data_IF_981650850865
#
_entry.id   IF_981650850865
#
_cell.length_a   1.000
_cell.length_b   1.000
_cell.length_c   1.000
_cell.angle_alpha   90.00
_cell.angle_beta   90.00
_cell.angle_gamma   90.00
#
_symmetry.space_group_name_H-M   'P 1'
#
loop_
_entity.id
_entity.type
_entity.pdbx_description
1 polymer ?
#
# COMPACT_ATOMS: atom_id res chain seq x y z
N UNK A 1 1.35 36.25 -4.67
CA UNK A 1 1.75 34.90 -3.73
C UNK A 1 0.37 34.78 -2.84
N UNK A 2 -0.58 35.42 -1.88
CA UNK A 2 -1.62 34.68 -1.18
C UNK A 2 -2.76 33.67 -2.29
N UNK A 3 -3.14 34.63 -3.69
CA UNK A 3 -4.10 34.39 -4.38
C UNK A 3 -4.11 32.80 -5.08
N UNK A 4 -2.54 33.37 -5.19
CA UNK A 4 -2.53 31.51 -5.64
C UNK A 4 -2.70 29.88 -5.12
N UNK A 5 -2.77 30.21 -3.58
CA UNK A 5 -2.55 29.48 -2.77
C UNK A 5 -4.21 29.35 -1.81
N UNK A 6 -5.28 30.55 -2.35
CA UNK A 6 -6.49 29.99 -1.90
C UNK A 6 -6.93 29.13 -3.19
N UNK A 7 -6.29 29.32 -4.79
CA UNK A 7 -7.03 28.57 -5.85
C UNK A 7 -6.36 27.39 -5.68
N UNK A 8 -5.35 26.92 -5.37
CA UNK A 8 -4.98 25.66 -5.02
C UNK A 8 -5.24 24.69 -3.99
N UNK A 9 -5.95 25.48 -2.56
CA UNK A 9 -6.64 24.76 -2.28
C UNK A 9 -8.05 24.59 -2.69
N UNK A 10 -8.96 25.57 -2.96
CA UNK A 10 -10.08 25.14 -3.86
C UNK A 10 -10.06 24.02 -4.73
N UNK A 11 -9.01 24.11 -5.69
CA UNK A 11 -8.77 23.24 -6.49
C UNK A 11 -8.92 21.31 -6.16
N UNK A 12 -7.96 21.51 -4.95
CA UNK A 12 -7.71 20.27 -4.21
C UNK A 12 -9.16 19.73 -3.62
N UNK A 13 -10.13 20.46 -2.86
CA UNK A 13 -11.21 20.20 -2.42
C UNK A 13 -12.09 19.49 -3.42
N UNK A 14 -11.75 20.23 -4.48
CA UNK A 14 -13.30 20.26 -5.69
C UNK A 14 -12.84 18.92 -6.26
N UNK A 15 -10.80 18.54 -6.03
CA UNK A 15 -10.37 16.86 -6.60
C UNK A 15 -11.09 16.13 -5.85
N UNK A 16 -11.14 16.72 -4.62
CA UNK A 16 -11.37 15.27 -3.56
C UNK A 16 -12.64 14.79 -3.33
N UNK A 17 -13.61 15.97 -4.12
CA UNK A 17 -15.34 15.68 -3.93
C UNK A 17 -15.30 14.71 -5.11
N UNK A 18 -14.42 15.15 -6.15
CA UNK A 18 -14.72 14.21 -7.46
C UNK A 18 -14.32 12.97 -7.22
N UNK A 19 -13.04 12.58 -7.15
CA UNK A 19 -11.98 11.89 -7.10
C UNK A 19 -12.31 10.59 -5.80
N UNK A 20 -12.35 11.51 -4.42
CA UNK A 20 -12.18 10.38 -3.47
C UNK A 20 -11.57 10.67 -2.31
N UNK A 21 -11.24 10.51 -1.12
CA UNK A 21 -10.82 10.96 0.26
C UNK A 21 -9.26 10.76 -0.05
N UNK A 22 -9.13 9.59 -0.43
CA UNK A 22 -7.81 8.97 -0.80
C UNK A 22 -6.84 9.88 -1.41
N UNK A 23 -7.31 10.65 -2.37
CA UNK A 23 -6.48 11.81 -2.98
C UNK A 23 -5.53 12.99 -2.43
N UNK A 24 -5.86 12.51 -1.00
CA UNK A 24 -4.83 13.94 -0.18
C UNK A 24 -3.66 13.10 -0.35
N UNK A 25 -3.80 11.60 -0.06
CA UNK A 25 -2.63 11.03 0.20
C UNK A 25 -1.32 10.92 -0.94
N UNK A 26 -2.14 11.52 -2.03
CA UNK A 26 -1.13 11.62 -3.35
C UNK A 26 -0.47 12.87 -3.35
N UNK A 27 -1.05 14.23 -2.71
CA UNK A 27 -0.36 15.53 -2.70
C UNK A 27 0.66 15.81 -1.20
N UNK A 28 1.08 14.50 -0.75
CA UNK A 28 1.55 14.04 0.35
C UNK A 28 2.91 13.27 -0.32
N UNK A 29 3.80 13.70 0.60
CA UNK A 29 5.05 12.41 0.93
C UNK A 29 3.98 11.43 1.65
N UNK A 30 5.47 10.75 2.56
CA UNK A 30 5.24 9.79 3.52
C UNK A 30 4.53 10.18 4.65
N UNK A 31 2.94 9.63 4.70
CA UNK A 31 1.71 9.97 5.40
C UNK A 31 0.85 9.02 6.34
N UNK A 32 0.25 9.32 7.48
CA UNK A 32 -0.95 8.45 7.53
C UNK A 32 -2.08 8.70 7.82
N UNK A 33 -3.21 8.51 7.31
CA UNK A 33 -4.67 8.94 7.09
C UNK A 33 -5.24 8.17 8.47
N UNK A 34 -5.46 8.96 9.36
CA UNK A 34 -6.38 8.31 10.78
C UNK A 34 -7.55 8.77 10.24
N UNK A 35 -8.27 9.03 9.30
CA UNK A 35 -9.34 9.79 9.50
C UNK A 35 -9.41 10.18 7.78
N UNK A 36 -10.86 10.32 7.26
CA UNK A 36 -11.11 10.88 6.00
C UNK A 36 -10.44 12.24 5.68
N UNK A 37 -10.19 13.30 7.05
CA UNK A 37 -10.43 14.30 6.99
C UNK A 37 -8.78 14.66 7.51
N UNK A 38 -8.09 13.51 8.27
CA UNK A 38 -7.32 13.83 9.19
C UNK A 38 -5.98 13.06 9.00
N UNK A 39 -4.98 13.99 7.73
CA UNK A 39 -3.76 13.15 7.85
C UNK A 39 -2.50 13.41 8.30
N UNK A 40 -1.72 12.70 8.99
CA UNK A 40 -0.58 12.95 10.07
C UNK A 40 0.93 12.93 9.13
N UNK A 41 1.70 13.52 8.74
CA UNK A 41 2.77 13.63 8.03
C UNK A 41 3.93 12.72 9.28
N UNK A 42 4.36 11.94 8.62
CA UNK A 42 6.01 11.64 9.51
C UNK A 42 7.20 12.62 9.20
N UNK A 43 7.35 13.18 10.15
CA UNK A 43 8.82 13.78 10.56
C UNK A 43 10.00 12.96 9.33
N UNK A 44 10.46 11.96 9.95
CA UNK A 44 11.01 11.03 8.88
C UNK A 44 10.67 10.52 8.07
N UNK A 45 11.45 10.31 6.82
CA UNK A 45 10.81 9.80 5.92
C UNK A 45 11.86 7.98 5.66
N UNK A 46 11.48 7.03 5.43
CA UNK A 46 11.94 5.76 5.08
C UNK A 46 12.03 5.41 3.51
N UNK A 47 12.65 5.59 2.84
CA UNK A 47 13.05 4.89 1.60
C UNK A 47 12.97 3.44 1.58
N UNK A 48 11.86 2.61 1.04
CA UNK A 48 11.69 1.34 1.37
C UNK A 48 11.69 0.40 -0.26
N UNK A 49 12.11 -0.43 -0.76
CA UNK A 49 12.23 -0.77 -2.14
C UNK A 49 11.19 -1.99 -2.12
N UNK A 50 10.63 -1.59 -3.16
CA UNK A 50 8.50 -2.46 -3.35
C UNK A 50 8.94 -2.61 -4.60
N UNK A 51 8.88 -4.26 -5.06
CA UNK A 51 8.00 -4.86 -5.76
C UNK A 51 6.33 -4.72 -5.62
N UNK A 52 5.80 -3.89 -6.61
CA UNK A 52 4.39 -4.43 -7.06
C UNK A 52 3.61 -5.54 -7.78
N UNK A 53 2.91 -6.19 -7.73
CA UNK A 53 2.53 -7.07 -8.51
C UNK A 53 1.21 -6.87 -9.16
N UNK A 54 0.85 -6.83 -10.01
CA UNK A 54 -0.39 -7.01 -10.33
C UNK A 54 -1.30 -8.13 -11.22
N UNK A 55 -1.95 -9.30 -11.06
CA UNK A 55 -2.47 -10.16 -11.13
C UNK A 55 -3.18 -10.01 -12.39
N UNK A 56 -3.78 -8.77 -12.72
CA UNK A 56 -4.94 -8.23 -13.44
C UNK A 56 -6.06 -8.52 -13.21
N UNK A 57 -6.76 -9.01 -11.82
CA UNK A 57 -8.24 -9.83 -11.38
C UNK A 57 -8.58 -8.15 -11.40
N UNK A 58 -9.78 -8.05 -11.80
CA UNK A 58 -11.04 -6.79 -11.17
C UNK A 58 -11.37 -7.01 -9.85
N UNK A 59 -11.13 -6.23 -8.87
CA UNK A 59 -11.66 -6.36 -7.42
C UNK A 59 -12.45 -5.03 -7.62
N UNK A 60 -13.25 -5.32 -7.39
CA UNK A 60 -14.72 -4.47 -6.87
C UNK A 60 -14.79 -3.65 -5.71
N UNK A 61 -14.16 -2.31 -5.52
CA UNK A 61 -14.05 -1.86 -4.23
C UNK A 61 -15.02 -1.75 -3.54
N UNK A 62 -16.37 -1.48 -4.05
CA UNK A 62 -17.41 -1.33 -3.27
C UNK A 62 -18.35 -3.23 -2.70
N UNK A 63 -18.01 -4.10 -3.68
CA UNK A 63 -18.22 -5.62 -3.48
C UNK A 63 -17.35 -6.16 -2.65
N UNK A 64 -15.91 -5.78 -2.30
CA UNK A 64 -14.95 -6.13 -1.06
C UNK A 64 -15.56 -5.41 -0.45
N UNK A 65 -15.85 -3.61 0.38
CA UNK A 65 -16.06 -3.36 1.37
C UNK A 65 -17.12 -4.21 2.04
N UNK A 66 -18.42 -3.84 0.96
CA UNK A 66 -19.55 -4.63 2.08
C UNK A 66 -19.76 -6.41 2.47
N UNK A 67 -18.39 -6.61 2.12
CA UNK A 67 -18.34 -8.04 2.42
C UNK A 67 -17.59 -7.96 3.86
N UNK A 68 -16.87 -7.00 4.23
CA UNK A 68 -15.94 -7.04 5.15
C UNK A 68 -17.06 -6.99 6.72
N UNK A 69 -17.01 -8.22 7.74
CA UNK A 69 -18.17 -8.38 8.71
C UNK A 69 -17.61 -7.40 10.18
N UNK A 70 -15.86 -7.36 10.35
CA UNK A 70 -15.31 -6.83 11.12
C UNK A 70 -14.22 -6.11 10.25
N UNK A 71 -13.62 -5.26 11.44
CA UNK A 71 -12.42 -4.64 10.95
C UNK A 71 -11.57 -5.22 12.23
N UNK A 72 -10.17 -4.92 11.86
CA UNK A 72 -8.90 -5.24 13.17
C UNK A 72 -8.91 -3.72 13.65
N UNK A 73 -9.00 -4.13 15.23
CA UNK A 73 -8.34 -3.19 16.06
C UNK A 73 -7.52 -2.04 15.98
N UNK A 74 -7.98 -1.03 16.11
CA UNK A 74 -7.17 0.33 15.75
C UNK A 74 -5.52 0.32 16.51
N UNK A 75 -4.79 0.05 16.13
CA UNK A 75 -3.82 0.08 16.80
C UNK A 75 -3.07 1.43 17.63
N UNK A 76 -2.81 1.57 19.17
CA UNK A 76 -2.45 2.50 19.55
C UNK A 76 -1.16 3.21 19.18
N UNK A 77 -0.85 3.14 17.74
CA UNK A 77 0.05 3.30 17.36
C UNK A 77 0.78 4.99 17.54
N UNK A 78 1.58 5.94 18.31
CA UNK A 78 2.24 6.87 17.65
C UNK A 78 3.38 7.13 16.72
N UNK A 79 2.64 6.84 15.63
CA UNK A 79 3.50 7.24 14.14
C UNK A 79 4.68 8.11 13.84
N UNK A 80 3.90 9.53 15.15
CA UNK A 80 5.42 10.54 15.05
C UNK A 80 6.55 9.86 15.85
N UNK A 81 6.00 9.11 16.44
CA UNK A 81 7.80 8.48 17.36
C UNK A 81 8.39 7.63 16.50
N UNK A 82 8.02 7.20 15.59
CA UNK A 82 8.68 6.68 14.68
C UNK A 82 10.13 6.71 14.48
N UNK A 83 11.33 6.49 14.96
CA UNK A 83 12.52 6.78 14.88
C UNK A 83 13.87 5.99 14.05
N UNK A 84 13.26 5.00 13.58
CA UNK A 84 14.13 4.68 12.63
C UNK A 84 13.15 3.48 11.65
N UNK A 85 13.78 3.41 10.61
CA UNK A 85 13.34 2.29 9.07
C UNK A 85 13.03 1.13 9.74
N UNK A 86 13.90 0.11 10.81
CA UNK A 86 13.49 -0.89 11.07
C UNK A 86 12.15 -0.79 12.17
N UNK A 87 12.07 0.12 13.03
CA UNK A 87 10.91 0.32 13.83
C UNK A 87 9.61 0.44 13.01
N UNK A 88 9.44 1.50 12.15
CA UNK A 88 8.31 1.63 11.11
C UNK A 88 8.18 -0.31 10.75
N UNK A 89 9.49 -0.58 10.07
CA UNK A 89 9.19 -1.98 9.27
C UNK A 89 8.17 -2.52 10.13
N UNK A 90 8.59 -3.25 11.52
CA UNK A 90 7.90 -3.66 12.84
C UNK A 90 6.66 -3.19 12.74
N UNK A 91 6.00 -2.16 12.90
CA UNK A 91 5.09 -1.04 13.07
C UNK A 91 3.89 -2.29 11.73
N UNK A 92 4.34 -1.95 10.12
CA UNK A 92 3.53 -1.86 9.54
C UNK A 92 2.99 -3.41 9.39
N UNK A 93 4.90 -4.61 9.06
CA UNK A 93 4.01 -5.78 9.62
C UNK A 93 3.16 -5.91 10.56
N UNK A 94 2.99 -5.71 11.86
CA UNK A 94 1.77 -5.82 12.33
C UNK A 94 0.10 -5.55 12.03
N UNK A 95 0.48 -4.10 11.42
CA UNK A 95 -1.15 -4.02 10.71
C UNK A 95 -1.25 -4.86 9.65
N UNK A 96 -2.81 -4.70 9.67
CA UNK A 96 -3.54 -5.65 8.71
C UNK A 96 -4.19 -5.26 7.40
N UNK A 97 -4.60 -5.38 6.22
CA UNK A 97 -5.35 -5.25 5.51
C UNK A 97 -6.82 -5.60 5.55
N UNK A 98 -7.85 -5.37 6.38
CA UNK A 98 -8.93 -5.83 6.29
C UNK A 98 -9.60 -6.11 5.06
N UNK A 99 -9.41 -5.78 3.93
CA UNK A 99 -10.12 -5.92 2.85
C UNK A 99 -9.21 -7.45 1.71
N UNK A 100 -8.22 -7.90 2.87
CA UNK A 100 -7.36 -9.06 1.78
C UNK A 100 -7.66 -10.01 2.40
N UNK A 101 -8.73 -10.43 3.54
CA UNK A 101 -9.52 -11.86 3.88
C UNK A 101 -10.28 -11.46 2.89
N UNK A 102 -11.64 -10.91 2.78
CA UNK A 102 -12.77 -10.78 1.76
C UNK A 102 -12.05 -11.24 0.14
N UNK A 103 -10.62 -10.45 -0.29
CA UNK A 103 -10.39 -10.20 -1.85
C UNK A 103 -9.88 -11.80 -2.09
N UNK A 104 -8.60 -12.02 -0.82
CA UNK A 104 -8.48 -13.68 -1.07
C UNK A 104 -9.93 -14.79 -1.49
N UNK A 105 -10.80 -14.43 -0.43
CA UNK A 105 -11.99 -15.97 -0.59
C UNK A 105 -12.58 -15.84 -1.78
N UNK A 106 -12.66 -14.51 -2.35
CA UNK A 106 -13.39 -14.39 -4.05
C UNK A 106 -12.14 -14.74 -5.19
N UNK A 107 -10.85 -14.12 -4.59
CA UNK A 107 -9.75 -14.44 -5.70
C UNK A 107 -8.64 -15.18 -5.27
N UNK A 108 -9.00 -16.44 -4.94
CA UNK A 108 -7.81 -17.20 -4.19
C UNK A 108 -6.09 -17.11 -5.00
N UNK A 109 -6.50 -16.59 -6.21
CA UNK A 109 -4.78 -16.41 -7.01
C UNK A 109 -4.55 -15.56 -6.41
N UNK A 110 -4.80 -14.53 -5.04
CA UNK A 110 -4.34 -13.41 -4.49
C UNK A 110 -3.13 -13.60 -3.53
N UNK A 111 -3.68 -14.94 -3.02
CA UNK A 111 -2.87 -15.53 -1.91
C UNK A 111 -1.59 -15.99 -2.34
N UNK A 112 -1.47 -17.02 -3.30
CA UNK A 112 -0.46 -17.53 -3.92
C UNK A 112 0.31 -16.10 -4.20
N UNK A 113 -0.74 -15.35 -5.38
CA UNK A 113 0.59 -14.06 -5.32
C UNK A 113 1.72 -13.95 -4.04
N UNK A 114 0.41 -13.25 -2.92
CA UNK A 114 1.34 -12.84 -1.79
C UNK A 114 2.71 -14.33 -1.09
N UNK A 115 2.00 -15.09 -1.06
CA UNK A 115 2.72 -15.87 -0.34
C UNK A 115 4.21 -16.40 -1.33
N UNK A 116 3.83 -16.27 -2.79
CA UNK A 116 5.51 -16.61 -3.66
C UNK A 116 5.82 -15.42 -3.65
N UNK A 117 5.56 -14.10 -3.23
CA UNK A 117 6.22 -12.81 -3.37
C UNK A 117 7.17 -13.45 -1.50
N UNK A 118 6.33 -13.64 -0.62
CA UNK A 118 7.27 -13.90 0.59
C UNK A 118 8.53 -14.85 0.48
N UNK A 119 7.80 -15.95 -0.23
CA UNK A 119 9.15 -16.76 -0.23
C UNK A 119 10.30 -16.08 -1.26
N UNK A 120 10.66 -14.82 -1.64
CA UNK A 120 11.73 -14.60 -2.36
C UNK A 120 12.36 -14.28 -1.49
N UNK A 121 14.05 -14.13 -2.18
CA UNK A 121 15.19 -13.78 -1.06
C UNK A 121 14.77 -12.39 -0.59
N UNK A 122 15.35 -12.12 0.65
CA UNK A 122 15.15 -10.54 1.25
C UNK A 122 14.28 -10.30 1.23
N UNK A 123 12.36 -10.56 0.71
CA UNK A 123 11.46 -10.14 0.93
C UNK A 123 11.14 -10.10 2.79
N UNK A 124 11.28 -8.77 3.13
CA UNK A 124 10.61 -8.80 4.43
C UNK A 124 9.30 -8.46 4.76
N UNK A 125 8.18 -8.08 3.91
CA UNK A 125 7.09 -8.60 4.09
C UNK A 125 6.19 -8.67 2.87
N UNK A 126 5.03 -9.50 2.57
CA UNK A 126 4.19 -9.08 1.73
C UNK A 126 3.11 -9.07 1.55
N UNK A 127 2.04 -8.34 0.89
CA UNK A 127 0.25 -8.06 1.37
C UNK A 127 0.00 -7.87 0.51
N UNK A 128 -1.66 -7.47 0.24
CA UNK A 128 -2.40 -7.10 -0.55
C UNK A 128 -2.62 -5.50 -0.45
N UNK A 129 -2.58 -4.38 -1.50
CA UNK A 129 -2.76 -3.11 -1.31
C UNK A 129 -4.03 -2.64 -1.38
N UNK A 130 -4.44 -1.77 -0.52
CA UNK A 130 -6.17 -1.49 -1.01
C UNK A 130 -7.08 -2.46 -0.85
N UNK A 131 -8.19 -2.41 -1.91
CA UNK A 131 -9.35 -3.25 -1.97
C UNK A 131 -8.91 -4.82 -3.17
N UNK A 132 -7.57 -4.82 -3.41
CA UNK A 132 -6.82 -5.49 -4.20
C UNK A 132 -6.97 -4.83 -5.50
N UNK A 133 -6.62 -5.92 -6.67
CA UNK A 133 -5.68 -7.13 -6.43
C UNK A 133 -4.00 -6.67 -6.27
N UNK A 134 -3.60 -5.83 -6.19
CA UNK A 134 -2.10 -5.94 -6.32
C UNK A 134 -1.66 -6.06 -5.03
N UNK A 135 -0.71 -7.08 -5.12
CA UNK A 135 0.05 -7.22 -3.78
C UNK A 135 1.61 -6.65 -4.09
N UNK A 136 2.04 -6.50 -3.17
CA UNK A 136 3.36 -5.80 -3.16
C UNK A 136 4.08 -6.47 -1.96
N UNK A 137 5.80 -6.81 -1.83
CA UNK A 137 6.41 -7.16 -1.19
C UNK A 137 7.70 -5.96 -0.94
N UNK A 138 8.55 -5.80 0.48
CA UNK A 138 9.60 -4.74 0.84
C UNK A 138 10.57 -5.77 1.18
N UNK A 139 12.02 -4.98 0.44
CA UNK A 139 13.12 -6.18 0.03
C UNK A 139 13.84 -5.21 0.81
N UNK A 140 15.08 -5.86 1.08
CA UNK A 140 15.97 -5.73 1.96
C UNK A 140 17.19 -4.56 0.70
N UNK A 141 17.03 -4.37 -0.05
CA UNK A 141 17.88 -4.06 -1.13
C UNK A 141 17.45 -4.14 -2.74
N UNK A 142 17.64 -3.09 -4.01
CA UNK A 142 17.09 -2.90 -5.29
C UNK A 142 17.86 -4.63 -5.96
N UNK A 143 18.83 -5.22 -5.79
CA UNK A 143 19.52 -6.34 -5.88
C UNK A 143 18.48 -7.79 -5.88
N UNK A 144 18.07 -7.77 -4.81
CA UNK A 144 16.77 -8.71 -4.27
C UNK A 144 14.95 -8.69 -4.92
N UNK A 145 14.97 -7.49 -5.18
CA UNK A 145 13.45 -6.51 -5.69
C UNK A 145 13.71 -7.35 -6.92
N UNK A 146 14.49 -7.13 -7.63
CA UNK A 146 14.80 -7.20 -9.28
C UNK A 146 15.38 -8.47 -9.36
N UNK A 147 16.20 -9.62 -8.52
CA UNK A 147 15.99 -10.69 -8.81
C UNK A 147 14.44 -11.35 -9.01
N UNK A 148 13.41 -10.88 -7.52
CA UNK A 148 12.61 -11.06 -7.29
C UNK A 148 11.61 -11.04 -8.50
N UNK A 149 11.59 -9.54 -9.11
CA UNK A 149 10.50 -9.56 -10.06
C UNK A 149 11.08 -10.45 -11.31
N UNK A 150 12.10 -10.60 -11.86
CA UNK A 150 12.67 -11.82 -13.11
C UNK A 150 12.10 -13.13 -12.57
N UNK A 151 11.83 -13.56 -11.46
CA UNK A 151 11.24 -15.09 -10.86
C UNK A 151 9.83 -14.79 -10.88
N UNK A 152 9.21 -13.38 -10.19
CA UNK A 152 7.64 -13.35 -10.83
C UNK A 152 7.20 -13.54 -11.96
N UNK A 153 7.77 -12.59 -12.83
CA UNK A 153 7.66 -12.39 -14.78
C UNK A 153 7.72 -13.91 -15.15
N UNK A 154 8.46 -15.08 -14.64
CA UNK A 154 8.63 -16.03 -14.88
C UNK A 154 7.65 -16.70 -14.93
N UNK A 155 7.09 -17.03 -13.48
CA UNK A 155 6.14 -17.48 -13.17
C UNK A 155 4.86 -17.51 -12.99
N UNK A 156 4.39 -15.75 -13.51
CA UNK A 156 2.95 -15.42 -13.98
C UNK A 156 3.43 -14.42 -14.74
N UNK A 157 3.82 -14.95 -16.43
CA UNK A 157 4.09 -14.32 -17.58
C UNK A 157 3.15 -12.81 -17.89
N UNK A 158 2.11 -13.20 -17.53
CA UNK A 158 1.24 -12.13 -17.70
C UNK A 158 0.57 -11.68 -16.63
N UNK A 159 1.30 -10.87 -15.50
CA UNK A 159 1.14 -10.12 -14.35
C UNK A 159 1.86 -8.83 -14.64
N UNK A 160 1.02 -7.93 -14.00
CA UNK A 160 1.98 -6.43 -14.51
C UNK A 160 2.84 -6.64 -13.28
N UNK A 161 4.30 -6.18 -13.28
CA UNK A 161 5.01 -6.30 -11.92
C UNK A 161 6.19 -4.73 -12.22
N UNK A 162 6.55 -4.36 -11.59
CA UNK A 162 7.45 -3.26 -11.27
C UNK A 162 8.18 -3.08 -10.17
N UNK A 163 9.55 -2.94 -9.84
CA UNK A 163 10.14 -2.18 -8.50
C UNK A 163 10.18 -0.93 -9.01
N UNK A 164 9.92 -0.47 -7.73
CA UNK A 164 10.38 1.23 -7.30
C UNK A 164 10.59 1.20 -5.63
N UNK A 165 10.41 2.48 -5.74
CA UNK A 165 10.82 2.97 -4.04
C UNK A 165 9.92 4.15 -3.68
N UNK A 166 9.25 3.76 -2.01
CA UNK A 166 9.14 5.03 -1.72
C UNK A 166 9.63 6.21 -1.77
N UNK A 167 8.60 7.04 -1.86
CA UNK A 167 9.33 8.66 -2.14
C UNK A 167 9.27 9.33 -0.45
#
# INVERSE_FOLDING_TARGET
FFIKKNKYRNLKDLLEKSVGSDLRLFFSKQSYQKELSKITFYKKKYKFIVLLVYPKIKCSTKKIYSKVKTYSIKNKVDYSKINSKSHFLKIIKKDKNDLQKVAITQHPLIQNVIDYIATQKDCKMSRMTGSGSVCFGIFKNDKSASSALARIKRKFPNFWCVVTKTI
#
